data_IF_745788857944
#
_entry.id   IF_745788857944
#
_cell.length_a   1.000
_cell.length_b   1.000
_cell.length_c   1.000
_cell.angle_alpha   90.00
_cell.angle_beta   90.00
_cell.angle_gamma   90.00
#
_symmetry.space_group_name_H-M   'P 1'
#
loop_
_entity.id
_entity.type
_entity.pdbx_description
1 polymer ?
#
# COMPACT_ATOMS: atom_id res chain seq x y z
N UNK A 1 -19.26 23.23 -12.10
CA UNK A 1 -18.26 22.04 -11.38
C UNK A 1 -18.35 21.16 -11.98
N UNK A 2 -18.96 20.60 -13.29
CA UNK A 2 -18.23 19.44 -13.61
C UNK A 2 -16.63 19.74 -14.42
N UNK A 3 -16.30 21.18 -14.34
CA UNK A 3 -14.86 21.37 -14.39
C UNK A 3 -13.84 21.11 -13.30
N UNK A 4 -14.49 20.68 -12.39
CA UNK A 4 -13.43 20.49 -10.50
C UNK A 4 -13.42 19.36 -10.16
N UNK A 5 -13.89 17.98 -11.24
CA UNK A 5 -13.79 17.05 -11.61
C UNK A 5 -13.00 16.45 -12.63
N UNK A 6 -11.70 16.43 -12.86
CA UNK A 6 -11.33 16.01 -13.72
C UNK A 6 -9.59 15.47 -13.28
N UNK A 7 -8.98 15.32 -13.81
CA UNK A 7 -7.54 14.42 -14.10
C UNK A 7 -6.21 14.99 -13.72
N UNK A 8 -6.73 16.99 -13.33
CA UNK A 8 -5.49 17.94 -13.26
C UNK A 8 -5.68 18.18 -11.96
N UNK A 9 -4.97 17.25 -10.78
CA UNK A 9 -4.55 17.89 -9.63
C UNK A 9 -4.24 19.53 -9.65
N UNK A 10 -3.48 20.28 -10.48
CA UNK A 10 -3.14 21.16 -10.58
C UNK A 10 -3.97 22.41 -10.57
N UNK A 11 -5.55 22.21 -10.90
CA UNK A 11 -6.37 23.32 -11.52
C UNK A 11 -6.50 24.21 -9.86
N UNK A 12 -6.40 23.85 -8.67
CA UNK A 12 -6.41 24.25 -7.55
C UNK A 12 -5.50 25.59 -7.21
N UNK A 13 -4.24 24.70 -7.23
CA UNK A 13 -3.20 25.61 -7.32
C UNK A 13 -2.74 26.54 -8.46
N UNK A 14 -3.14 26.05 -9.57
CA UNK A 14 -2.52 26.55 -10.90
C UNK A 14 -3.69 27.75 -11.23
N UNK A 15 -4.96 27.83 -11.13
CA UNK A 15 -6.47 28.67 -11.28
C UNK A 15 -6.79 29.16 -10.19
N UNK A 16 -7.54 28.02 -9.54
CA UNK A 16 -7.97 28.72 -8.89
C UNK A 16 -7.38 30.11 -8.10
N UNK A 17 -6.75 29.62 -6.82
CA UNK A 17 -5.99 29.97 -6.00
C UNK A 17 -5.55 31.31 -6.80
N UNK A 18 -4.92 31.46 -7.59
CA UNK A 18 -4.43 32.46 -8.48
C UNK A 18 -5.18 33.57 -8.75
N UNK A 19 -6.41 33.09 -8.98
CA UNK A 19 -7.71 33.78 -9.39
C UNK A 19 -8.25 34.20 -8.61
N UNK A 20 -8.67 34.14 -7.21
CA UNK A 20 -8.93 34.37 -5.80
C UNK A 20 -8.50 35.23 -5.84
N UNK A 21 -6.52 35.04 -5.54
CA UNK A 21 -5.79 36.16 -5.27
C UNK A 21 -5.73 37.42 -6.27
N UNK A 22 -6.13 37.23 -7.35
CA UNK A 22 -6.56 38.68 -8.26
C UNK A 22 -7.73 39.33 -7.92
N UNK A 23 -8.54 38.57 -8.14
CA UNK A 23 -9.89 38.86 -7.70
C UNK A 23 -9.87 39.81 -6.16
N UNK A 24 -8.89 39.49 -5.53
CA UNK A 24 -8.74 39.97 -3.94
C UNK A 24 -9.64 39.80 -2.89
N UNK A 25 -9.66 38.16 -3.04
CA UNK A 25 -10.89 37.41 -2.48
C UNK A 25 -10.17 37.20 -1.15
N UNK A 26 -10.91 36.97 -0.09
CA UNK A 26 -10.07 36.79 1.23
C UNK A 26 -9.43 35.40 0.99
N UNK A 27 -8.54 35.30 1.47
CA UNK A 27 -7.91 33.83 2.02
C UNK A 27 -7.13 33.70 3.06
N UNK A 28 -7.82 32.53 3.38
CA UNK A 28 -6.50 32.21 5.16
C UNK A 28 -5.74 30.86 4.91
N UNK A 29 -4.88 30.61 4.97
CA UNK A 29 -4.00 30.05 5.06
C UNK A 29 -3.52 28.79 6.70
N UNK A 30 -4.42 27.50 6.80
CA UNK A 30 -4.05 27.04 8.02
C UNK A 30 -3.24 26.13 8.01
N UNK A 31 -2.33 26.53 9.27
CA UNK A 31 -1.21 25.63 8.71
C UNK A 31 -1.31 24.36 9.79
N UNK A 32 -1.11 23.06 9.12
CA UNK A 32 -1.79 21.71 9.69
C UNK A 32 -0.33 21.61 10.06
N UNK A 33 -0.46 20.98 11.17
CA UNK A 33 0.57 20.30 11.84
C UNK A 33 0.20 18.76 12.30
N UNK A 34 1.15 17.82 12.21
CA UNK A 34 0.80 16.22 11.75
C UNK A 34 0.80 15.60 10.88
N UNK A 35 0.51 14.54 10.73
CA UNK A 35 0.78 13.34 9.36
C UNK A 35 -0.11 13.67 8.77
N UNK A 36 0.64 14.22 6.84
CA UNK A 36 0.17 14.40 5.77
C UNK A 36 0.93 13.73 4.60
N UNK A 37 0.33 12.84 3.77
CA UNK A 37 1.20 12.69 2.73
C UNK A 37 0.08 12.64 2.15
N UNK A 38 0.98 13.12 0.63
CA UNK A 38 0.66 12.75 -0.99
C UNK A 38 0.57 11.45 -1.66
N UNK A 39 -0.04 10.91 -2.34
CA UNK A 39 0.21 9.55 -2.72
C UNK A 39 -0.07 9.45 -4.57
N UNK A 40 0.27 10.66 -4.77
CA UNK A 40 -0.17 10.87 -6.22
C UNK A 40 0.68 9.87 -7.26
N UNK A 41 1.77 8.96 -6.78
CA UNK A 41 2.35 8.13 -7.19
C UNK A 41 2.13 6.68 -6.57
N UNK A 42 3.10 6.13 -7.74
CA UNK A 42 2.98 4.38 -6.74
C UNK A 42 4.06 4.30 -6.01
N UNK A 43 5.30 4.82 -6.12
CA UNK A 43 6.30 5.37 -4.77
C UNK A 43 5.77 5.90 -3.58
N UNK A 44 5.12 7.03 -3.84
CA UNK A 44 4.23 7.45 -2.51
C UNK A 44 3.26 6.89 -2.00
N UNK A 45 2.26 6.14 -2.79
CA UNK A 45 1.51 4.93 -2.10
C UNK A 45 2.22 4.28 -1.50
N UNK A 46 3.31 3.66 -1.80
CA UNK A 46 4.09 2.21 -1.06
C UNK A 46 4.60 2.93 0.23
N UNK A 47 5.29 4.11 -0.29
CA UNK A 47 6.00 5.18 1.14
C UNK A 47 5.24 4.95 2.28
N UNK A 48 3.85 5.67 2.02
CA UNK A 48 2.47 5.51 3.02
C UNK A 48 2.29 4.38 3.87
N UNK A 49 2.10 3.61 2.57
CA UNK A 49 2.23 1.78 3.56
C UNK A 49 3.36 1.54 4.56
N UNK A 50 4.64 1.97 4.06
CA UNK A 50 6.19 1.90 4.93
C UNK A 50 5.72 2.58 5.98
N UNK A 51 5.13 3.64 5.64
CA UNK A 51 5.68 4.38 7.43
C UNK A 51 4.45 3.77 8.38
N UNK A 52 3.61 3.03 7.88
CA UNK A 52 2.60 2.41 9.05
C UNK A 52 3.52 1.90 9.93
N UNK A 53 4.89 0.98 9.10
CA UNK A 53 5.76 0.07 9.83
C UNK A 53 6.64 0.87 10.93
N UNK A 54 6.89 2.03 10.77
CA UNK A 54 7.61 3.22 11.29
C UNK A 54 7.35 3.00 13.11
N UNK A 55 8.22 2.72 13.92
CA UNK A 55 8.06 3.34 15.13
C UNK A 55 8.06 4.59 15.76
N UNK A 56 8.20 5.35 14.30
CA UNK A 56 8.50 7.14 14.52
C UNK A 56 7.10 7.74 13.67
N UNK A 57 6.39 6.78 13.34
CA UNK A 57 5.11 7.59 12.39
C UNK A 57 4.24 8.23 13.47
N UNK A 58 3.58 8.76 13.34
CA UNK A 58 2.94 9.90 13.83
C UNK A 58 0.79 9.88 13.61
N UNK A 59 1.18 9.09 12.45
CA UNK A 59 -0.26 8.12 12.69
C UNK A 59 -0.90 6.70 13.16
N UNK A 60 -1.80 7.58 14.09
CA UNK A 60 -2.05 5.82 14.67
C UNK A 60 -3.54 5.89 14.27
N UNK A 61 -3.80 4.66 13.42
CA UNK A 61 -4.79 4.03 12.86
C UNK A 61 -5.78 3.32 14.18
N UNK A 62 -5.37 2.91 15.28
CA UNK A 62 -5.71 2.39 16.54
C UNK A 62 -6.45 3.54 17.29
N UNK A 63 -6.29 4.77 17.33
CA UNK A 63 -7.02 5.86 17.90
C UNK A 63 -8.34 5.88 18.30
N UNK A 64 -8.84 5.15 19.70
CA UNK A 64 -9.93 5.42 19.86
C UNK A 64 -11.02 6.17 19.72
N UNK A 65 -10.30 7.33 19.82
CA UNK A 65 -10.97 8.82 19.93
C UNK A 65 -11.09 9.47 18.62
N UNK A 66 -10.67 8.77 17.67
CA UNK A 66 -11.22 8.80 16.40
C UNK A 66 -10.53 7.86 15.26
N UNK A 67 -12.02 7.20 14.96
CA UNK A 67 -12.47 5.86 14.89
C UNK A 67 -12.39 6.22 13.41
N UNK A 68 -11.42 5.64 12.63
CA UNK A 68 -11.75 5.43 10.45
C UNK A 68 -12.90 4.32 10.57
N UNK A 69 -13.76 4.82 10.41
CA UNK A 69 -14.92 3.82 9.50
C UNK A 69 -14.95 3.64 7.92
N UNK A 70 -14.89 1.91 7.84
CA UNK A 70 -14.88 1.15 6.59
C UNK A 70 -15.45 0.15 6.51
N UNK A 71 -15.69 -0.43 5.34
CA UNK A 71 -16.34 -1.55 4.84
C UNK A 71 -16.03 -2.56 5.93
N UNK A 72 -16.68 -3.15 6.94
CA UNK A 72 -16.09 -4.65 7.45
C UNK A 72 -16.07 -6.39 6.60
N UNK A 73 -15.00 -6.05 6.23
CA UNK A 73 -15.01 -7.39 5.21
C UNK A 73 -15.02 -8.94 6.04
N UNK A 74 -16.27 -9.08 6.21
CA UNK A 74 -16.14 -10.11 7.28
C UNK A 74 -15.37 -11.54 6.64
N UNK A 75 -13.91 -11.54 7.28
CA UNK A 75 -13.03 -12.57 7.18
C UNK A 75 -12.48 -13.25 8.34
N UNK A 76 -11.87 -14.43 8.43
CA UNK A 76 -11.18 -15.33 9.20
C UNK A 76 -9.82 -14.65 9.71
N UNK A 77 -9.59 -14.32 11.00
CA UNK A 77 -8.31 -14.66 11.47
C UNK A 77 -7.11 -14.91 10.68
N UNK A 78 -6.47 -13.73 10.58
CA UNK A 78 -4.68 -14.72 9.65
C UNK A 78 -4.28 -15.56 10.37
N UNK A 79 -4.06 -16.21 9.27
CA UNK A 79 -3.32 -17.78 9.52
C UNK A 79 -1.57 -17.87 9.19
N UNK A 80 -0.88 -17.45 9.96
CA UNK A 80 0.80 -18.20 10.45
C UNK A 80 1.16 -19.12 10.01
N UNK A 81 1.82 -19.88 9.59
CA UNK A 81 2.17 -21.15 9.75
C UNK A 81 3.65 -21.51 10.86
N UNK A 82 4.05 -22.52 11.00
CA UNK A 82 4.84 -22.73 12.37
C UNK A 82 6.50 -22.40 11.70
N UNK A 83 6.22 -22.37 10.13
CA UNK A 83 7.60 -22.51 9.27
C UNK A 83 7.72 -21.14 8.62
N UNK A 84 6.81 -19.87 8.60
CA UNK A 84 6.74 -19.05 8.43
C UNK A 84 7.42 -18.02 8.97
N UNK A 85 8.96 -17.23 8.54
CA UNK A 85 9.43 -16.41 9.20
C UNK A 85 8.74 -14.70 8.84
N UNK A 86 7.64 -14.16 9.60
CA UNK A 86 7.68 -12.48 9.40
C UNK A 86 8.33 -12.08 10.30
N UNK A 87 8.84 -10.60 10.12
CA UNK A 87 9.46 -9.77 10.47
C UNK A 87 8.78 -8.28 10.39
N UNK A 88 8.75 -7.45 11.14
CA UNK A 88 8.27 -5.91 10.80
C UNK A 88 7.16 -5.72 9.47
N UNK A 89 5.86 -6.51 9.57
CA UNK A 89 4.72 -6.19 8.85
C UNK A 89 2.78 -6.04 9.32
N UNK A 90 2.61 -5.47 8.80
CA UNK A 90 1.07 -5.70 8.99
C UNK A 90 0.23 -6.42 8.15
N UNK A 91 -0.25 -7.41 8.94
CA UNK A 91 -0.67 -8.14 7.96
C UNK A 91 -2.38 -8.45 8.51
N UNK A 92 -3.10 -8.17 8.06
CA UNK A 92 -4.41 -7.75 7.79
C UNK A 92 -5.58 -9.06 8.07
N UNK A 93 -6.69 -9.18 8.56
CA UNK A 93 -7.75 -10.65 8.04
C UNK A 93 -7.56 -11.12 7.01
N UNK A 94 -7.98 -12.45 7.14
CA UNK A 94 -8.46 -13.18 6.03
C UNK A 94 -6.89 -13.70 5.31
N UNK A 95 -5.92 -13.51 5.61
CA UNK A 95 -4.42 -13.64 5.32
C UNK A 95 -4.32 -14.91 5.61
N UNK A 96 -3.23 -15.98 4.72
CA UNK A 96 -2.47 -17.12 4.91
C UNK A 96 -0.92 -16.75 4.41
N UNK A 97 -0.06 -17.23 5.58
CA UNK A 97 1.00 -17.10 5.40
C UNK A 97 1.83 -18.08 5.80
N UNK A 98 2.77 -18.94 4.68
CA UNK A 98 3.11 -20.31 4.72
C UNK A 98 4.74 -19.89 4.83
N UNK A 99 5.34 -18.12 3.59
CA UNK A 99 6.73 -18.44 3.53
C UNK A 99 7.26 -17.10 4.40
N UNK A 100 8.22 -16.19 3.88
CA UNK A 100 8.96 -15.22 4.40
C UNK A 100 7.70 -13.94 4.21
N UNK A 101 7.83 -13.33 5.11
CA UNK A 101 7.43 -11.41 5.09
C UNK A 101 8.25 -10.92 5.78
N UNK A 102 8.92 -10.30 5.51
CA UNK A 102 9.53 -8.76 6.05
C UNK A 102 9.52 -7.68 5.18
N UNK A 103 9.24 -6.69 6.55
CA UNK A 103 9.16 -5.30 6.33
C UNK A 103 8.23 -4.80 4.83
N UNK A 104 7.10 -5.52 5.45
CA UNK A 104 5.57 -5.65 4.06
C UNK A 104 4.41 -5.08 4.65
N UNK A 105 3.46 -5.14 4.05
CA UNK A 105 1.77 -4.44 4.14
C UNK A 105 1.14 -5.60 3.56
N UNK A 106 0.31 -6.49 4.25
CA UNK A 106 -0.37 -7.57 3.44
C UNK A 106 -1.90 -7.05 3.81
N UNK A 107 -2.46 -6.60 2.49
CA UNK A 107 -4.49 -6.32 3.06
C UNK A 107 -5.04 -7.54 3.37
N UNK A 108 -6.03 -7.31 3.30
CA UNK A 108 -7.01 -8.62 3.49
C UNK A 108 -6.86 -9.90 2.39
N UNK A 109 -7.04 -10.84 2.85
CA UNK A 109 -6.99 -12.40 2.07
C UNK A 109 -6.22 -12.71 1.39
N UNK A 110 -4.75 -11.90 1.78
CA UNK A 110 -3.93 -12.32 0.67
C UNK A 110 -2.84 -14.00 1.55
N UNK A 111 -2.49 -14.52 0.02
CA UNK A 111 -2.18 -15.71 0.44
C UNK A 111 -0.89 -15.84 -0.19
N UNK A 112 0.10 -16.38 0.91
CA UNK A 112 1.69 -16.59 1.16
C UNK A 112 1.78 -17.78 0.43
N UNK A 113 2.16 -18.46 -0.21
CA UNK A 113 2.54 -19.97 -0.16
C UNK A 113 4.26 -20.25 -0.14
N UNK A 114 4.18 -21.65 1.01
CA UNK A 114 5.25 -22.15 1.00
C UNK A 114 6.60 -21.79 -0.05
N UNK A 115 7.89 -21.46 1.26
CA UNK A 115 9.01 -20.70 0.61
C UNK A 115 9.33 -19.47 -0.29
N UNK A 116 7.90 -19.10 -0.13
CA UNK A 116 7.66 -17.61 -1.17
C UNK A 116 8.36 -16.68 0.03
N UNK A 117 9.10 -15.65 -0.73
CA UNK A 117 9.52 -14.63 0.08
C UNK A 117 8.75 -12.94 -0.54
N UNK A 118 8.09 -12.03 0.72
CA UNK A 118 8.19 -11.14 0.29
C UNK A 118 9.08 -9.96 1.42
N UNK A 119 9.36 -8.93 0.64
CA UNK A 119 10.24 -8.56 1.36
C UNK A 119 9.88 -7.07 0.81
N UNK A 120 9.90 -5.71 1.50
CA UNK A 120 9.98 -4.19 0.90
C UNK A 120 8.49 -4.06 0.27
N UNK A 121 7.27 -4.60 0.05
CA UNK A 121 6.88 -4.98 0.04
C UNK A 121 5.20 -4.71 0.22
N UNK A 122 4.22 -3.92 -1.10
CA UNK A 122 2.66 -3.74 -0.27
C UNK A 122 1.70 -4.56 -1.34
N UNK A 123 1.04 -5.48 -0.90
CA UNK A 123 0.04 -6.92 -1.03
C UNK A 123 -1.18 -6.32 -1.27
N UNK A 124 -1.67 -5.99 -2.25
CA UNK A 124 -3.09 -5.10 -2.33
C UNK A 124 -4.30 -6.67 -1.75
N UNK A 125 -5.53 -6.21 -1.48
CA UNK A 125 -6.82 -7.55 -0.95
C UNK A 125 -6.55 -8.52 -2.38
N UNK A 126 -7.11 -9.58 -1.58
CA UNK A 126 -6.73 -10.93 -2.67
C UNK A 126 -5.52 -11.28 -3.39
N UNK A 127 -4.42 -10.72 -3.26
CA UNK A 127 -2.82 -11.39 -3.99
C UNK A 127 -3.12 -12.49 -3.25
N UNK A 128 -2.44 -13.72 -4.22
CA UNK A 128 -1.91 -14.60 -4.04
C UNK A 128 -0.58 -14.72 -4.46
N UNK A 129 0.56 -15.35 -4.00
CA UNK A 129 1.75 -15.47 -3.89
C UNK A 129 1.71 -17.07 -3.69
N UNK A 130 2.31 -17.88 -5.35
CA UNK A 130 2.82 -19.21 -5.47
C UNK A 130 3.70 -19.49 -4.59
N UNK A 131 3.73 -20.61 -4.12
CA UNK A 131 5.13 -21.60 -3.80
C UNK A 131 6.43 -21.15 -4.41
N UNK A 132 7.49 -20.67 -3.19
CA UNK A 132 8.55 -19.95 -3.77
C UNK A 132 8.70 -18.66 -4.42
N UNK A 133 8.01 -18.01 -4.66
CA UNK A 133 8.02 -17.05 -6.09
C UNK A 133 8.60 -15.58 -5.01
N UNK A 134 9.21 -14.99 -5.30
CA UNK A 134 9.63 -13.50 -4.59
C UNK A 134 9.59 -12.26 -5.26
N UNK A 135 9.02 -11.42 -4.25
CA UNK A 135 7.99 -10.31 -4.78
C UNK A 135 9.00 -9.26 -3.48
N UNK A 136 9.79 -8.30 -4.08
CA UNK A 136 10.40 -7.42 -3.72
C UNK A 136 10.38 -5.76 -3.96
N UNK A 137 10.59 -4.90 -3.05
CA UNK A 137 10.48 -3.42 -3.62
C UNK A 137 9.17 -3.24 -4.64
N UNK A 138 7.86 -3.96 -4.19
CA UNK A 138 7.00 -4.27 -4.95
C UNK A 138 5.47 -3.21 -4.79
N UNK A 139 4.64 -3.15 -5.34
CA UNK A 139 3.46 -3.02 -5.28
C UNK A 139 2.17 -3.60 -5.95
N UNK A 140 2.06 -4.55 -5.61
CA UNK A 140 0.79 -5.51 -6.29
C UNK A 140 -0.21 -5.59 -6.15
N UNK A 141 -1.29 -4.74 -7.60
CA UNK A 141 -2.66 -4.71 -7.12
C UNK A 141 -3.44 -5.82 -6.91
N UNK A 142 -4.81 -5.27 -6.72
CA UNK A 142 -6.01 -6.10 -6.15
C UNK A 142 -6.27 -7.35 -6.77
N UNK A 143 -6.58 -8.71 -6.34
CA UNK A 143 -6.44 -9.88 -6.59
C UNK A 143 -5.49 -10.53 -7.56
N UNK A 144 -4.06 -10.01 -7.87
CA UNK A 144 -3.10 -10.36 -8.80
C UNK A 144 -2.75 -11.87 -8.57
N UNK A 145 -2.56 -12.92 -9.25
CA UNK A 145 -1.83 -14.34 -8.59
C UNK A 145 -0.16 -14.05 -9.21
N UNK A 146 0.68 -14.05 -8.47
CA UNK A 146 1.97 -14.21 -8.92
C UNK A 146 2.76 -15.85 -8.97
N UNK A 147 2.90 -16.14 -9.61
CA UNK A 147 3.14 -17.79 -10.19
C UNK A 147 4.08 -18.28 -9.47
N UNK A 148 4.17 -19.64 -9.37
CA UNK A 148 5.24 -20.71 -8.34
C UNK A 148 6.74 -19.76 -9.05
N UNK A 149 7.74 -19.87 -7.78
CA UNK A 149 8.96 -19.56 -8.74
C UNK A 149 8.90 -18.07 -8.76
N UNK A 150 8.12 -17.43 -9.82
CA UNK A 150 8.20 -16.25 -10.30
C UNK A 150 9.33 -15.17 -9.32
N UNK A 151 9.47 -13.76 -9.62
CA UNK A 151 10.40 -13.20 -9.44
C UNK A 151 9.79 -11.54 -9.98
N UNK A 152 9.72 -11.12 -8.91
CA UNK A 152 8.62 -9.57 -9.23
C UNK A 152 9.84 -8.62 -8.74
N UNK A 153 10.22 -7.48 -9.19
CA UNK A 153 10.91 -6.58 -8.27
C UNK A 153 12.34 -6.70 -8.04
N UNK A 154 13.43 -5.85 -7.60
CA UNK A 154 14.73 -5.79 -7.37
C UNK A 154 15.24 -5.22 -5.81
N UNK A 155 15.77 -5.59 -4.93
CA UNK A 155 16.06 -5.34 -3.59
C UNK A 155 16.51 -3.82 -3.97
N UNK A 156 17.33 -3.95 -4.94
CA UNK A 156 18.41 -2.47 -5.34
C UNK A 156 17.74 -1.67 -6.72
N UNK A 157 16.12 -1.82 -6.79
CA UNK A 157 15.31 -0.63 -7.71
C UNK A 157 15.45 0.80 -7.14
N UNK A 158 15.27 1.65 -7.96
CA UNK A 158 15.30 2.89 -7.70
C UNK A 158 13.93 3.45 -7.17
N UNK A 159 13.02 2.18 -8.17
CA UNK A 159 11.89 2.57 -8.26
C UNK A 159 10.56 1.27 -7.79
N UNK A 160 9.72 1.51 -7.38
CA UNK A 160 8.85 0.54 -7.03
C UNK A 160 7.76 -0.08 -7.87
N UNK A 161 8.15 -1.71 -7.92
CA UNK A 161 7.78 -2.32 -9.18
C UNK A 161 6.11 -2.27 -9.43
N UNK A 162 5.35 -2.27 -9.70
CA UNK A 162 3.78 -2.09 -10.21
C UNK A 162 3.47 -3.32 -10.86
N UNK A 163 2.57 -4.24 -10.26
CA UNK A 163 2.46 -5.33 -10.60
C UNK A 163 1.21 -5.53 -10.56
N UNK A 164 0.73 -4.76 -11.45
CA UNK A 164 -1.30 -4.94 -11.94
C UNK A 164 -1.81 -5.73 -12.89
N UNK A 165 -1.65 -7.32 -13.60
CA UNK A 165 -1.53 -8.33 -14.00
C UNK A 165 -1.10 -9.52 -13.26
N UNK A 166 -1.27 -10.57 -13.75
CA UNK A 166 -1.00 -12.39 -13.49
C UNK A 166 0.70 -12.37 -13.88
N UNK A 167 1.62 -12.81 -12.82
CA UNK A 167 3.03 -13.59 -13.10
C UNK A 167 3.31 -14.80 -13.41
N UNK A 168 3.30 -14.96 -14.58
CA UNK A 168 3.09 -16.91 -15.13
C UNK A 168 4.59 -17.18 -14.16
N UNK A 169 4.40 -18.22 -13.36
CA UNK A 169 5.33 -19.29 -12.88
C UNK A 169 6.38 -19.32 -13.79
N UNK A 170 7.46 -18.86 -13.44
CA UNK A 170 9.29 -20.28 -13.72
C UNK A 170 8.82 -21.36 -14.02
N UNK A 171 8.98 -21.61 -15.28
CA UNK A 171 9.59 -23.07 -16.06
C UNK A 171 10.20 -23.82 -15.50
#
# INVERSE_FOLDING_TARGET
LRSLVGSEMCIRDRDIIPTMLNDNRTLYAYKFEGYWKDVGTIDSLWEANMDLLSSKNELDLGDPSWKIYTEDVTALPQYISAEADVKDAYITQGCVVQGEVKHSVLFTGVKIGAGARIIDSVLMPGVVVEEGAVVQRALVADGVRIGKGAVVGAADSEHIELVAKRVKGAE
#
